data_IF_486100183993
#
_entry.id   IF_486100183993
#
_cell.length_a   1.000
_cell.length_b   1.000
_cell.length_c   1.000
_cell.angle_alpha   90.00
_cell.angle_beta   90.00
_cell.angle_gamma   90.00
#
_symmetry.space_group_name_H-M   'P 1'
#
loop_
_entity.id
_entity.type
_entity.pdbx_description
1 polymer ?
#
# COMPACT_ATOMS: atom_id res chain seq x y z
N UNK A 1 -7.24 24.34 -7.40
CA UNK A 1 -7.49 22.87 -7.02
C UNK A 1 -5.52 22.79 -6.44
N UNK A 2 -5.52 23.14 -5.39
CA UNK A 2 -3.97 22.99 -4.59
C UNK A 2 -3.71 21.42 -4.57
N UNK A 3 -3.76 21.06 -5.59
CA UNK A 3 -2.63 19.80 -4.86
C UNK A 3 -1.36 20.03 -4.06
N UNK A 4 -1.26 19.94 -3.00
CA UNK A 4 0.13 20.16 -2.91
C UNK A 4 1.50 18.80 -3.12
N UNK A 5 2.09 19.61 -3.94
CA UNK A 5 3.11 18.42 -5.17
C UNK A 5 4.10 17.63 -3.80
N UNK A 6 3.62 16.94 -3.07
CA UNK A 6 4.20 15.91 -1.88
C UNK A 6 5.49 15.99 -2.72
N UNK A 7 6.68 16.16 -2.20
CA UNK A 7 8.19 16.00 -2.53
C UNK A 7 8.62 14.20 -2.32
N UNK A 8 8.10 13.63 -2.70
CA UNK A 8 8.47 12.06 -2.20
C UNK A 8 9.70 11.52 -1.98
N UNK A 9 10.66 12.76 -3.03
CA UNK A 9 12.16 12.54 -2.26
C UNK A 9 12.90 13.14 -1.12
N UNK A 10 12.13 13.76 -0.62
CA UNK A 10 12.15 13.87 0.74
C UNK A 10 11.69 12.84 2.19
N UNK A 11 10.63 11.80 1.42
CA UNK A 11 10.30 11.11 2.11
C UNK A 11 11.04 9.80 2.36
N UNK A 12 12.51 9.61 2.36
CA UNK A 12 13.39 8.63 2.26
C UNK A 12 12.94 7.58 3.82
N UNK A 13 12.70 6.48 3.64
CA UNK A 13 12.72 5.66 4.93
C UNK A 13 14.24 5.75 5.62
N UNK A 14 13.99 5.67 7.25
CA UNK A 14 15.08 5.74 7.93
C UNK A 14 16.35 4.37 7.90
N UNK A 15 17.82 4.67 7.76
CA UNK A 15 18.56 3.54 7.06
C UNK A 15 18.44 2.25 7.81
N UNK A 16 17.87 2.26 8.80
CA UNK A 16 17.32 0.73 9.40
C UNK A 16 16.81 0.11 8.95
N UNK A 17 15.81 1.04 8.54
CA UNK A 17 14.08 0.30 7.74
C UNK A 17 15.02 0.18 6.15
N UNK A 18 15.46 0.70 5.63
CA UNK A 18 16.64 0.39 3.97
C UNK A 18 17.36 -0.69 4.25
N UNK A 19 17.82 -0.60 5.08
CA UNK A 19 18.88 -1.93 5.42
C UNK A 19 18.01 -3.13 5.77
N UNK A 20 17.13 -3.45 6.44
CA UNK A 20 15.89 -4.33 6.46
C UNK A 20 15.62 -4.73 5.51
N UNK A 21 14.76 -3.73 4.41
CA UNK A 21 14.25 -4.16 3.08
C UNK A 21 15.10 -4.37 1.63
N UNK A 22 16.33 -3.82 2.30
CA UNK A 22 17.87 -4.92 1.17
C UNK A 22 17.92 -6.01 1.04
N UNK A 23 18.28 -6.23 2.73
CA UNK A 23 18.27 -8.02 3.14
C UNK A 23 17.07 -8.75 2.51
N UNK A 24 16.18 -8.02 3.01
CA UNK A 24 14.90 -8.85 2.79
C UNK A 24 14.78 -9.47 0.81
N UNK A 25 15.32 -8.11 0.30
CA UNK A 25 15.20 -8.16 -1.15
C UNK A 25 15.92 -8.99 -1.36
N UNK A 26 17.36 -9.35 -0.97
CA UNK A 26 18.59 -9.84 -1.53
C UNK A 26 18.19 -11.13 -1.12
N UNK A 27 17.24 -11.49 0.40
CA UNK A 27 16.80 -13.20 0.62
C UNK A 27 15.53 -13.74 -0.47
N UNK A 28 14.49 -12.61 -0.99
CA UNK A 28 13.32 -13.24 -1.76
C UNK A 28 14.20 -13.45 -3.43
N UNK A 29 14.95 -12.59 -3.62
CA UNK A 29 15.57 -12.85 -4.89
C UNK A 29 16.53 -14.03 -4.85
N UNK A 30 16.66 -14.84 -3.81
CA UNK A 30 17.94 -15.82 -3.67
C UNK A 30 19.23 -15.73 -3.71
N UNK A 31 19.68 -14.51 -3.06
CA UNK A 31 21.19 -14.26 -2.97
C UNK A 31 21.36 -13.96 -4.30
N UNK A 32 21.05 -13.66 -5.68
CA UNK A 32 21.09 -12.94 -6.95
C UNK A 32 21.68 -11.57 -6.79
N UNK A 33 22.63 -11.30 -7.50
CA UNK A 33 23.44 -10.52 -7.30
C UNK A 33 23.11 -9.15 -8.39
N UNK A 34 21.59 -9.32 -8.04
CA UNK A 34 20.41 -8.05 -9.51
C UNK A 34 19.94 -6.93 -8.53
N UNK A 35 19.97 -6.03 -9.06
CA UNK A 35 19.73 -5.06 -8.81
C UNK A 35 18.33 -4.85 -9.57
N UNK A 36 17.40 -4.54 -8.46
CA UNK A 36 16.08 -3.74 -9.51
C UNK A 36 16.32 -2.70 -10.23
N UNK A 37 15.53 -2.16 -10.76
CA UNK A 37 15.29 -0.22 -11.33
C UNK A 37 14.95 0.29 -9.84
N UNK A 38 14.02 0.11 -9.24
CA UNK A 38 13.66 0.86 -7.70
C UNK A 38 14.67 0.67 -6.83
N UNK A 39 15.33 -0.55 -6.72
CA UNK A 39 16.12 -0.60 -5.54
C UNK A 39 17.29 0.72 -4.70
N UNK A 40 17.85 1.54 -5.77
CA UNK A 40 18.36 2.80 -5.54
C UNK A 40 17.71 3.88 -4.53
N UNK A 41 16.06 3.83 -5.10
CA UNK A 41 14.73 4.39 -4.63
C UNK A 41 15.11 3.90 -3.51
N UNK A 42 14.75 2.67 -3.26
CA UNK A 42 13.86 2.17 -1.94
C UNK A 42 15.06 1.71 -1.07
N UNK A 43 16.00 1.16 -1.36
CA UNK A 43 17.14 0.91 -0.26
C UNK A 43 18.19 1.80 -0.39
N UNK A 44 18.66 2.70 -1.01
CA UNK A 44 19.84 4.20 -1.28
C UNK A 44 20.75 3.23 -1.08
N UNK A 45 21.64 3.31 -0.07
CA UNK A 45 22.94 2.90 0.05
C UNK A 45 23.20 1.76 0.01
N UNK A 46 22.33 0.86 0.31
CA UNK A 46 22.47 -0.67 0.06
C UNK A 46 22.11 -1.49 -0.81
N UNK A 47 21.63 -0.30 -2.00
CA UNK A 47 21.18 -1.24 -3.33
C UNK A 47 22.77 -1.90 -3.60
N UNK A 48 22.43 -3.41 -4.28
CA UNK A 48 23.60 -4.13 -5.08
C UNK A 48 23.91 -3.05 -6.27
N UNK A 49 24.75 -3.18 -7.24
CA UNK A 49 25.53 -2.84 -8.39
C UNK A 49 24.61 -3.96 -9.31
N UNK A 50 24.42 -2.67 -10.33
CA UNK A 50 23.59 -2.94 -11.55
C UNK A 50 24.55 -4.66 -12.35
N UNK A 51 24.51 -5.78 -11.85
CA UNK A 51 25.45 -7.00 -13.26
C UNK A 51 24.14 -7.45 -13.58
N UNK A 52 24.64 -7.81 -14.95
CA UNK A 52 24.43 -8.05 -16.22
C UNK A 52 23.30 -9.66 -15.53
N UNK A 53 21.61 -9.56 -16.40
CA UNK A 53 20.92 -10.22 -15.93
C UNK A 53 21.53 -11.57 -16.42
N UNK A 54 21.25 -12.95 -15.71
CA UNK A 54 20.88 -14.34 -15.62
C UNK A 54 19.15 -14.52 -15.88
N UNK A 55 19.33 -14.34 -14.83
CA UNK A 55 17.44 -14.97 -14.29
C UNK A 55 16.78 -13.73 -13.50
N UNK A 56 15.78 -13.95 -14.09
CA UNK A 56 14.20 -12.69 -13.75
C UNK A 56 13.05 -13.70 -12.48
N UNK A 57 13.31 -12.96 -11.50
CA UNK A 57 12.63 -13.47 -10.10
C UNK A 57 11.05 -12.53 -10.70
N UNK A 58 9.88 -13.55 -10.67
CA UNK A 58 8.55 -12.90 -11.02
C UNK A 58 7.87 -13.14 -9.58
N UNK A 59 7.57 -11.74 -8.78
CA UNK A 59 6.85 -11.71 -7.59
C UNK A 59 5.32 -11.00 -8.24
N UNK A 60 4.40 -11.57 -7.54
CA UNK A 60 3.46 -10.64 -7.27
C UNK A 60 3.51 -10.05 -5.84
N UNK A 61 3.51 -8.85 -5.25
CA UNK A 61 3.44 -7.72 -4.39
C UNK A 61 1.43 -7.29 -3.78
N UNK A 62 0.96 -7.64 -2.89
CA UNK A 62 -0.43 -7.27 -2.87
C UNK A 62 -0.41 -6.72 -1.50
N UNK A 63 -0.47 -5.41 -1.41
CA UNK A 63 -0.93 -4.72 -0.11
C UNK A 63 -2.46 -4.82 0.37
N UNK A 64 -3.04 -5.53 1.07
CA UNK A 64 -4.02 -5.73 1.27
C UNK A 64 -4.71 -4.78 2.70
N UNK A 65 -5.31 -3.88 2.76
CA UNK A 65 -5.68 -3.28 3.91
C UNK A 65 -7.24 -3.71 4.41
N UNK A 66 -7.32 -4.03 5.64
CA UNK A 66 -8.73 -4.68 6.33
C UNK A 66 -9.06 -4.21 7.18
N UNK A 67 -9.20 -2.48 6.99
CA UNK A 67 -9.41 -2.14 8.27
C UNK A 67 -10.94 -1.28 8.19
N UNK A 68 -11.67 -1.09 8.86
CA UNK A 68 -13.04 -0.72 9.00
C UNK A 68 -13.61 0.65 8.11
N UNK A 69 -12.94 1.33 7.94
CA UNK A 69 -13.04 2.78 7.24
C UNK A 69 -12.89 2.45 6.25
N UNK A 70 -11.80 1.54 6.06
CA UNK A 70 -12.22 1.50 3.82
C UNK A 70 -13.35 0.52 3.40
N UNK A 71 -13.84 -0.19 4.14
CA UNK A 71 -15.10 -1.07 3.95
C UNK A 71 -15.89 -0.16 4.14
N UNK A 72 -16.17 0.95 5.12
CA UNK A 72 -17.18 1.89 4.95
C UNK A 72 -17.15 2.56 4.19
N UNK A 73 -15.94 3.40 3.60
CA UNK A 73 -15.83 4.03 2.80
C UNK A 73 -16.32 3.58 1.28
N UNK A 74 -16.34 2.46 0.93
CA UNK A 74 -16.66 1.62 -0.64
C UNK A 74 -18.40 2.01 -0.31
N UNK A 75 -18.82 2.20 0.58
CA UNK A 75 -20.63 1.97 0.83
C UNK A 75 -20.91 0.77 0.45
N UNK A 76 -20.01 -0.82 -0.38
CA UNK A 76 -20.25 -1.98 -0.73
C UNK A 76 -20.76 -2.74 0.18
N UNK A 77 -21.81 -3.78 -0.28
CA UNK A 77 -22.40 -5.08 0.36
C UNK A 77 -21.56 -5.73 0.30
N UNK A 78 -20.64 -6.59 1.26
CA UNK A 78 -19.35 -7.27 1.22
C UNK A 78 -20.12 -8.83 1.38
N UNK A 79 -21.25 -9.15 1.82
CA UNK A 79 -21.79 -10.26 2.05
C UNK A 79 -22.15 -10.93 3.25
N UNK A 80 -21.43 -10.06 4.64
CA UNK A 80 -21.02 -10.45 6.24
C UNK A 80 -22.96 -10.14 6.70
N UNK A 81 -23.68 -10.11 6.21
CA UNK A 81 -25.37 -10.30 6.43
C UNK A 81 -25.45 -9.31 6.90
N UNK A 82 -26.77 -8.92 8.08
CA UNK A 82 -27.34 -7.98 8.38
C UNK A 82 -27.04 -7.50 9.58
N UNK A 83 -26.12 -8.15 10.34
CA UNK A 83 -25.04 -7.50 11.59
C UNK A 83 -23.97 -6.86 11.02
N UNK A 84 -23.23 -7.60 9.86
CA UNK A 84 -22.20 -6.51 9.35
C UNK A 84 -22.36 -5.16 8.85
N UNK A 85 -23.92 -5.42 7.63
CA UNK A 85 -24.41 -4.43 7.27
C UNK A 85 -24.95 -2.98 8.13
N UNK A 86 -25.49 -3.41 9.68
CA UNK A 86 -26.04 -2.48 10.42
C UNK A 86 -24.73 -1.39 11.39
N UNK A 87 -23.65 -2.33 11.96
CA UNK A 87 -21.82 -2.13 11.84
C UNK A 87 -21.17 -0.98 11.10
N UNK A 88 -21.43 -1.71 9.88
CA UNK A 88 -20.69 -0.50 8.39
C UNK A 88 -21.74 0.72 8.53
N UNK A 89 -22.63 0.63 8.98
CA UNK A 89 -24.06 1.93 8.35
C UNK A 89 -23.79 2.61 9.63
N UNK A 90 -23.93 2.41 11.17
CA UNK A 90 -23.48 3.02 12.28
C UNK A 90 -21.79 3.43 12.16
N UNK A 91 -21.10 2.84 11.73
CA UNK A 91 -19.45 3.52 11.48
C UNK A 91 -20.07 4.98 10.26
N UNK A 92 -20.46 4.44 8.65
CA UNK A 92 -20.42 5.38 7.98
C UNK A 92 -21.59 6.79 8.75
N UNK A 93 -21.88 6.50 9.05
CA UNK A 93 -23.02 7.77 9.75
C UNK A 93 -22.23 8.72 10.74
N UNK A 94 -20.72 7.66 11.51
CA UNK A 94 -20.24 8.58 12.56
C UNK A 94 -19.00 9.08 11.82
N UNK A 95 -18.66 8.13 10.64
CA UNK A 95 -17.02 8.72 10.35
C UNK A 95 -17.09 9.00 9.09
N UNK A 96 -18.08 9.50 7.75
CA UNK A 96 -18.59 9.25 6.63
C UNK A 96 -19.66 9.93 6.27
N UNK A 97 -20.42 10.92 6.77
CA UNK A 97 -21.46 11.32 7.38
C UNK A 97 -21.99 12.55 6.01
N UNK A 98 -21.23 12.97 5.35
CA UNK A 98 -21.18 13.27 3.90
C UNK A 98 -21.02 12.08 2.59
N UNK A 99 -20.44 11.14 3.33
CA UNK A 99 -20.56 10.40 2.12
C UNK A 99 -22.07 9.58 2.29
N UNK A 100 -22.84 9.56 3.39
CA UNK A 100 -24.15 8.89 3.96
C UNK A 100 -25.30 9.53 3.23
N UNK A 101 -24.93 11.50 3.08
CA UNK A 101 -25.97 12.22 2.16
C UNK A 101 -25.85 12.31 0.57
N UNK A 102 -24.75 11.68 0.36
CA UNK A 102 -24.58 11.68 -1.20
C UNK A 102 -25.31 10.06 -1.74
N UNK A 103 -25.16 9.58 -0.68
CA UNK A 103 -25.87 7.65 -0.97
C UNK A 103 -27.52 8.25 -1.03
N UNK A 104 -28.10 9.25 0.04
CA UNK A 104 -29.28 9.58 0.21
C UNK A 104 -30.03 10.21 -0.96
N UNK A 105 -28.87 11.07 -1.31
CA UNK A 105 -29.78 11.96 -2.60
C UNK A 105 -29.66 11.10 -4.27
N UNK A 106 -29.11 10.08 -3.90
CA UNK A 106 -28.73 9.17 -5.43
C UNK A 106 -29.93 8.41 -5.60
N UNK A 107 -30.88 7.78 -4.75
CA UNK A 107 -31.74 6.82 -4.54
C UNK A 107 -32.88 7.65 -4.30
#
# INVERSE_FOLDING_TARGET
>A
RLRCRCNFHALQFTPKIQATAALLIQRMRQNASHSGVLDENLVGPFAKPKEKIKKEFRYLALHLRFEIDMVAHSLCDFGGGEEEKKKLQAYREMHFPGLVELNNTSN
#
